data_IF_774029112489
#
_entry.id   IF_774029112489
#
_cell.length_a   1.000
_cell.length_b   1.000
_cell.length_c   1.000
_cell.angle_alpha   90.00
_cell.angle_beta   90.00
_cell.angle_gamma   90.00
#
_symmetry.space_group_name_H-M   'P 1'
#
loop_
_entity.id
_entity.type
_entity.pdbx_description
1 polymer ?
#
# COMPACT_ATOMS: atom_id res chain seq x y z
N UNK A 1 93.68 22.59 19.89
CA UNK A 1 94.22 22.35 21.48
C UNK A 1 95.95 22.02 21.13
N UNK A 2 96.63 23.07 20.77
CA UNK A 2 97.99 22.96 20.62
C UNK A 2 99.17 22.61 21.73
N UNK A 3 99.51 21.50 22.03
CA UNK A 3 99.81 21.36 23.20
C UNK A 3 101.49 21.85 23.37
N UNK A 4 102.12 22.92 23.98
CA UNK A 4 103.10 22.80 24.00
C UNK A 4 104.22 21.97 24.86
N UNK A 5 105.34 21.63 24.29
CA UNK A 5 105.77 20.45 25.39
C UNK A 5 106.88 20.89 26.64
N UNK A 6 106.88 20.32 27.78
CA UNK A 6 107.75 20.36 28.96
C UNK A 6 109.04 21.58 28.55
N UNK A 7 109.80 21.28 27.20
CA UNK A 7 111.10 21.77 27.08
C UNK A 7 111.03 22.84 27.03
N UNK A 8 110.07 23.04 26.44
CA UNK A 8 110.04 24.90 25.85
C UNK A 8 109.63 25.84 27.03
N UNK A 9 109.21 25.20 28.10
CA UNK A 9 108.61 25.77 29.38
C UNK A 9 110.46 25.96 30.65
N UNK A 10 111.05 24.75 30.54
CA UNK A 10 112.03 24.96 30.93
C UNK A 10 113.45 25.72 30.55
N UNK A 11 113.04 26.23 29.05
CA UNK A 11 114.01 27.28 28.53
C UNK A 11 113.88 28.64 29.02
N UNK A 12 112.37 28.69 28.91
CA UNK A 12 111.92 30.58 29.49
C UNK A 12 112.30 30.44 31.10
N UNK A 13 111.90 29.19 31.93
CA UNK A 13 112.40 29.29 33.01
C UNK A 13 114.23 29.61 33.77
N UNK A 14 115.14 28.70 32.57
CA UNK A 14 116.50 29.21 32.61
C UNK A 14 117.38 30.44 32.15
N UNK A 15 116.23 31.73 32.19
CA UNK A 15 116.59 32.91 31.59
C UNK A 15 117.97 33.94 32.11
N UNK A 16 119.09 33.32 31.73
CA UNK A 16 120.57 33.89 31.57
C UNK A 16 120.36 34.76 30.32
N UNK A 17 120.26 36.35 30.78
CA UNK A 17 121.25 37.32 30.73
C UNK A 17 120.60 37.97 28.70
N UNK A 18 119.28 38.02 28.28
CA UNK A 18 118.77 38.31 27.11
C UNK A 18 118.37 40.17 27.68
N UNK A 19 118.52 40.80 28.73
CA UNK A 19 117.85 42.38 28.88
C UNK A 19 118.79 43.40 29.65
N UNK A 20 120.13 42.98 30.53
CA UNK A 20 121.23 43.58 30.66
C UNK A 20 121.62 44.14 29.71
N UNK A 21 121.40 44.65 28.49
CA UNK A 21 121.77 45.88 27.43
C UNK A 21 120.88 46.80 27.36
N UNK A 22 119.56 46.57 27.98
CA UNK A 22 118.34 47.56 28.28
C UNK A 22 118.29 48.09 28.84
N UNK A 23 118.93 48.02 30.19
CA UNK A 23 118.89 48.76 31.25
C UNK A 23 119.80 49.66 31.45
N UNK A 24 120.80 50.11 31.11
CA UNK A 24 121.88 51.31 30.77
C UNK A 24 121.38 52.75 30.37
N UNK A 25 120.37 52.81 30.63
CA UNK A 25 119.25 53.82 29.60
C UNK A 25 118.18 54.96 30.48
N UNK A 26 118.20 54.43 31.60
CA UNK A 26 116.83 55.02 32.19
C UNK A 26 116.75 54.96 34.14
N UNK A 27 117.39 55.36 34.53
CA UNK A 27 117.77 55.48 36.43
C UNK A 27 116.43 55.69 37.20
N UNK A 28 114.81 55.26 36.39
CA UNK A 28 113.42 55.98 37.02
C UNK A 28 112.47 54.76 36.87
N UNK A 29 112.73 53.51 36.54
CA UNK A 29 111.22 53.03 36.36
C UNK A 29 111.65 51.94 37.71
N UNK A 30 110.82 51.57 38.62
CA UNK A 30 110.31 50.27 39.07
C UNK A 30 109.22 49.68 38.59
N UNK A 31 109.05 48.44 37.86
CA UNK A 31 108.53 47.60 37.71
C UNK A 31 107.57 46.65 38.70
N UNK A 32 106.77 47.24 38.93
CA UNK A 32 105.70 46.29 39.98
C UNK A 32 105.34 44.74 39.14
N UNK A 33 105.74 43.71 39.46
CA UNK A 33 105.33 42.63 39.21
C UNK A 33 104.03 42.18 39.92
N UNK A 34 102.75 41.66 39.18
CA UNK A 34 101.54 41.17 39.82
C UNK A 34 101.60 40.21 40.54
N UNK A 35 102.78 39.80 41.61
CA UNK A 35 102.24 38.43 42.35
C UNK A 35 100.53 38.27 42.90
N UNK A 36 100.08 37.63 42.24
CA UNK A 36 98.59 37.34 42.72
C UNK A 36 97.26 37.81 41.21
N UNK A 37 97.01 37.06 40.78
CA UNK A 37 96.06 36.60 39.71
C UNK A 37 95.38 35.74 39.43
N UNK A 38 96.08 34.78 39.48
CA UNK A 38 96.05 33.28 38.75
C UNK A 38 95.70 31.94 39.44
N UNK A 39 94.87 32.23 40.94
CA UNK A 39 94.50 31.21 41.74
C UNK A 39 92.92 31.21 41.80
N UNK A 40 92.32 32.32 41.54
CA UNK A 40 91.03 32.78 41.02
C UNK A 40 90.19 32.14 39.97
N UNK A 41 91.03 31.90 38.99
CA UNK A 41 90.42 31.60 37.98
C UNK A 41 89.90 30.09 37.67
N UNK A 42 90.54 29.51 38.07
CA UNK A 42 90.57 27.87 37.59
C UNK A 42 89.00 27.25 38.76
N UNK A 43 89.13 27.88 40.32
CA UNK A 43 87.71 27.47 40.59
C UNK A 43 86.98 28.09 40.72
N UNK A 44 86.81 29.28 40.09
CA UNK A 44 85.53 29.76 39.59
C UNK A 44 84.83 29.53 38.48
N UNK A 45 85.70 28.99 37.72
CA UNK A 45 85.22 28.51 36.37
C UNK A 45 84.37 26.77 36.37
N UNK A 46 85.42 25.62 37.56
CA UNK A 46 84.72 24.64 38.16
C UNK A 46 83.39 24.83 38.61
N UNK A 47 83.36 25.86 39.19
CA UNK A 47 82.00 26.68 40.21
C UNK A 47 80.95 26.84 39.52
N UNK A 48 81.60 27.86 38.61
CA UNK A 48 80.75 27.97 37.61
C UNK A 48 79.97 26.59 36.56
N UNK A 49 81.29 25.42 36.11
CA UNK A 49 80.51 24.28 35.00
C UNK A 49 79.74 23.83 36.39
N UNK A 50 80.16 23.22 37.11
CA UNK A 50 78.95 22.79 38.39
C UNK A 50 77.67 23.27 38.25
N UNK A 51 77.63 24.69 38.26
CA UNK A 51 76.19 25.09 38.33
C UNK A 51 75.59 25.42 37.09
N UNK A 52 76.69 25.21 36.05
CA UNK A 52 75.83 25.04 34.66
C UNK A 52 75.57 23.59 34.51
N UNK A 53 76.24 22.59 35.11
CA UNK A 53 75.37 21.20 34.57
C UNK A 53 74.31 20.96 35.93
N UNK A 54 74.07 21.56 37.00
CA UNK A 54 72.83 21.13 37.94
C UNK A 54 71.85 22.21 37.08
N UNK A 55 72.01 23.66 36.49
CA UNK A 55 70.79 24.06 35.72
C UNK A 55 70.26 22.60 34.51
N UNK A 56 71.22 22.54 33.49
CA UNK A 56 70.88 22.05 32.60
C UNK A 56 70.01 20.51 32.95
N UNK A 57 70.88 19.98 34.31
CA UNK A 57 70.02 18.75 34.38
C UNK A 57 67.97 19.09 35.06
N UNK A 58 68.03 20.39 35.85
CA UNK A 58 66.99 20.64 36.32
C UNK A 58 66.03 20.88 34.89
N UNK A 59 66.50 21.44 33.65
CA UNK A 59 66.22 21.75 32.62
C UNK A 59 65.52 20.52 31.65
N UNK A 60 66.35 19.54 31.99
CA UNK A 60 66.46 18.13 31.51
C UNK A 60 64.74 17.55 32.59
N UNK A 61 65.07 17.53 33.16
CA UNK A 61 64.15 17.12 34.33
C UNK A 61 62.67 17.97 33.72
N UNK A 62 62.84 19.14 33.70
CA UNK A 62 61.48 19.86 33.37
C UNK A 62 61.04 19.21 32.18
N UNK A 63 61.85 19.60 31.29
CA UNK A 63 61.27 19.02 29.77
C UNK A 63 60.98 17.39 30.04
N UNK A 64 61.42 16.47 30.45
CA UNK A 64 60.65 15.74 30.23
C UNK A 64 59.19 15.47 31.31
N UNK A 65 58.97 16.18 32.47
CA UNK A 65 58.01 16.40 32.79
C UNK A 65 56.57 16.59 32.03
N UNK A 66 57.59 17.89 31.05
CA UNK A 66 56.58 18.54 30.33
C UNK A 66 56.14 17.54 28.78
N UNK A 67 56.66 16.63 28.65
CA UNK A 67 56.65 15.60 27.57
C UNK A 67 55.83 14.58 28.24
N UNK A 68 55.58 14.60 29.04
CA UNK A 68 54.84 13.36 30.24
C UNK A 68 53.62 13.89 29.76
N UNK A 69 53.29 15.25 30.13
CA UNK A 69 51.73 16.28 30.06
C UNK A 69 51.66 16.19 29.09
N UNK A 70 52.57 16.70 27.96
CA UNK A 70 52.07 16.66 26.54
C UNK A 70 51.52 15.17 25.98
N UNK A 71 52.41 14.40 26.28
CA UNK A 71 51.55 12.74 26.24
C UNK A 71 50.07 12.47 26.56
N UNK A 72 50.09 13.10 27.98
CA UNK A 72 48.55 12.83 28.39
C UNK A 72 47.46 13.56 28.06
N UNK A 73 47.77 14.73 27.97
CA UNK A 73 46.79 15.44 27.09
C UNK A 73 46.14 15.04 26.14
N UNK A 74 47.51 14.46 24.74
CA UNK A 74 47.31 13.60 23.97
C UNK A 74 46.16 12.75 24.11
N UNK A 75 46.39 11.94 24.93
CA UNK A 75 45.70 10.99 24.95
C UNK A 75 44.07 11.15 25.46
N UNK A 76 44.12 12.26 26.68
CA UNK A 76 42.70 12.79 27.04
C UNK A 76 41.76 13.13 25.89
N UNK A 77 42.68 14.21 25.37
CA UNK A 77 42.14 14.56 23.65
C UNK A 77 41.54 13.31 22.97
N UNK A 78 42.42 12.45 22.60
CA UNK A 78 41.94 10.84 22.06
C UNK A 78 40.31 10.17 22.90
N UNK A 79 40.68 10.66 23.80
CA UNK A 79 39.15 10.04 24.56
C UNK A 79 38.49 10.70 24.58
N UNK A 80 38.62 11.98 24.45
CA UNK A 80 37.16 12.87 24.35
C UNK A 80 36.58 12.44 22.90
N UNK A 81 37.53 12.88 21.96
CA UNK A 81 36.66 12.74 20.20
C UNK A 81 36.09 11.32 20.59
N UNK A 82 36.94 10.41 20.88
CA UNK A 82 35.77 8.68 20.96
C UNK A 82 34.61 9.18 21.39
N UNK A 83 34.44 9.89 22.56
CA UNK A 83 33.23 10.10 23.60
C UNK A 83 32.31 10.69 22.28
N UNK A 84 32.81 11.84 22.18
CA UNK A 84 31.91 12.76 21.28
C UNK A 84 31.48 12.27 20.06
N UNK A 85 32.54 11.18 19.51
CA UNK A 85 31.78 10.67 18.28
C UNK A 85 30.44 9.56 18.45
N UNK A 86 31.17 8.63 19.76
CA UNK A 86 29.87 7.84 20.41
C UNK A 86 28.80 8.39 20.75
N UNK A 87 28.74 9.79 21.51
CA UNK A 87 27.51 10.72 21.80
C UNK A 87 26.68 10.97 20.41
N UNK A 88 27.26 11.68 19.60
CA UNK A 88 27.11 11.25 18.24
C UNK A 88 26.00 10.41 17.28
N UNK A 89 26.82 9.23 17.74
CA UNK A 89 25.77 8.47 16.82
C UNK A 89 24.68 8.02 17.93
N UNK A 90 24.41 7.62 19.20
CA UNK A 90 23.36 7.59 19.99
C UNK A 90 22.61 8.93 19.61
N UNK A 91 22.81 9.86 19.53
CA UNK A 91 21.77 10.68 19.28
C UNK A 91 21.41 10.93 17.86
N UNK A 92 22.02 10.60 16.96
CA UNK A 92 21.72 10.20 15.22
C UNK A 92 20.61 8.96 15.49
N UNK A 93 20.91 8.16 16.13
CA UNK A 93 20.01 6.25 16.45
C UNK A 93 18.60 7.20 17.21
N UNK A 94 19.09 8.03 18.14
CA UNK A 94 17.62 8.55 18.43
C UNK A 94 16.59 9.21 17.79
N UNK A 95 17.35 10.11 16.94
CA UNK A 95 16.71 11.13 16.10
C UNK A 95 15.78 10.38 15.13
N UNK A 96 16.61 9.06 14.41
CA UNK A 96 16.07 8.12 13.43
C UNK A 96 14.64 7.63 14.52
N UNK A 97 14.77 7.38 15.67
CA UNK A 97 14.00 6.46 16.23
C UNK A 97 12.39 7.19 16.11
N UNK A 98 12.43 8.41 16.77
CA UNK A 98 11.65 9.36 16.31
C UNK A 98 10.70 9.84 15.74
N UNK A 99 12.10 9.84 14.21
CA UNK A 99 11.62 9.99 13.18
C UNK A 99 10.17 8.67 12.83
N UNK A 100 11.04 7.83 13.17
CA UNK A 100 9.87 6.65 12.58
C UNK A 100 8.57 6.47 13.69
N UNK A 101 8.98 6.72 15.17
CA UNK A 101 7.91 6.79 15.75
C UNK A 101 6.61 8.09 15.22
N UNK A 102 7.40 8.89 14.91
CA UNK A 102 6.22 10.42 14.35
C UNK A 102 5.40 9.76 12.86
N UNK A 103 6.29 8.79 12.09
CA UNK A 103 5.71 8.37 10.96
C UNK A 103 4.44 7.52 11.31
N UNK A 104 4.88 6.45 12.14
CA UNK A 104 3.73 5.62 13.34
C UNK A 104 2.60 5.99 13.10
N UNK A 105 2.96 7.02 14.07
CA UNK A 105 1.61 7.50 14.98
C UNK A 105 0.89 8.16 14.04
N UNK A 106 2.01 9.03 12.79
CA UNK A 106 0.63 10.11 12.08
C UNK A 106 0.11 8.97 11.36
N UNK A 107 0.55 7.65 10.34
CA UNK A 107 -0.35 6.90 9.86
C UNK A 107 -1.63 6.17 11.06
N UNK A 108 -1.09 5.91 12.17
CA UNK A 108 -2.19 5.46 13.25
C UNK A 108 -3.56 6.26 13.30
N UNK A 109 -3.16 7.75 13.53
CA UNK A 109 -4.69 9.07 13.51
C UNK A 109 -5.01 8.73 12.64
N UNK A 110 -4.25 8.53 11.40
CA UNK A 110 -5.11 8.42 9.76
C UNK A 110 -6.29 7.11 9.66
N UNK A 111 -5.14 6.13 10.17
CA UNK A 111 -6.35 4.48 10.39
C UNK A 111 -7.57 4.91 10.99
N UNK A 112 -7.80 5.70 12.49
CA UNK A 112 -8.24 5.45 13.33
C UNK A 112 -9.46 6.54 12.73
N UNK A 113 -9.17 7.66 12.24
CA UNK A 113 -9.99 8.53 11.28
C UNK A 113 -10.74 7.54 10.38
N UNK A 114 -10.34 6.96 9.62
CA UNK A 114 -10.71 6.72 8.69
C UNK A 114 -12.20 5.22 9.01
N UNK A 115 -11.12 4.38 10.51
CA UNK A 115 -12.02 3.55 11.13
C UNK A 115 -13.38 4.35 11.20
N UNK A 116 -13.30 5.26 12.09
CA UNK A 116 -14.43 5.78 12.98
C UNK A 116 -15.58 5.87 12.05
N UNK A 117 -14.45 6.54 10.78
CA UNK A 117 -15.84 7.31 9.56
C UNK A 117 -16.64 6.34 8.54
N UNK A 118 -16.13 4.64 8.78
CA UNK A 118 -16.47 3.80 7.98
C UNK A 118 -17.23 3.25 9.05
N UNK A 119 -17.37 3.30 10.37
CA UNK A 119 -18.06 2.77 11.55
C UNK A 119 -19.02 3.57 11.35
N UNK A 120 -19.51 4.54 11.12
CA UNK A 120 -20.58 5.82 10.90
C UNK A 120 -21.02 5.26 10.14
N UNK A 121 -20.37 5.23 9.01
CA UNK A 121 -21.19 4.47 7.61
C UNK A 121 -22.03 3.24 7.48
N UNK A 122 -21.40 2.37 8.14
CA UNK A 122 -21.85 1.02 8.20
C UNK A 122 -23.43 1.40 9.17
N UNK A 123 -23.59 2.16 10.43
CA UNK A 123 -24.52 2.52 11.50
C UNK A 123 -25.63 3.71 10.55
N UNK A 124 -25.07 4.26 10.12
CA UNK A 124 -26.46 4.60 8.82
C UNK A 124 -26.85 3.70 7.65
N UNK A 125 -25.76 3.23 6.83
CA UNK A 125 -26.48 2.34 6.10
C UNK A 125 -27.42 1.07 6.87
N UNK A 126 -26.81 0.27 8.04
CA UNK A 126 -28.00 -0.19 8.57
C UNK A 126 -29.02 0.01 8.69
N UNK A 127 -29.04 1.41 9.61
CA UNK A 127 -30.19 2.05 9.89
C UNK A 127 -31.24 1.90 8.37
N UNK A 128 -30.92 2.15 7.44
CA UNK A 128 -31.67 2.69 6.19
C UNK A 128 -32.03 1.56 5.83
N UNK A 129 -31.44 0.51 5.71
CA UNK A 129 -31.17 -1.07 5.15
C UNK A 129 -32.50 -1.49 6.29
N UNK A 130 -32.48 -1.32 7.40
CA UNK A 130 -33.47 -1.65 7.84
C UNK A 130 -35.17 -1.44 7.92
N UNK A 131 -35.30 0.19 7.26
CA UNK A 131 -36.14 0.85 7.18
C UNK A 131 -36.98 0.27 5.99
N UNK A 132 -35.96 0.51 5.05
CA UNK A 132 -36.47 -0.20 3.77
C UNK A 132 -36.75 -1.25 3.26
N UNK A 133 -36.23 -2.44 4.26
CA UNK A 133 -36.71 -4.07 4.80
C UNK A 133 -38.30 -3.93 5.53
N UNK A 134 -38.22 -2.75 6.27
CA UNK A 134 -39.62 -2.84 7.11
C UNK A 134 -40.83 -2.17 6.06
N UNK A 135 -40.42 -1.20 4.92
CA UNK A 135 -41.18 -0.95 4.23
C UNK A 135 -41.31 -1.50 2.59
N UNK A 136 -40.57 -2.29 2.85
CA UNK A 136 -40.57 -3.72 1.74
C UNK A 136 -41.67 -4.81 1.99
N UNK A 137 -41.59 -5.14 3.26
CA UNK A 137 -42.51 -6.27 3.91
C UNK A 137 -43.74 -5.64 4.24
N UNK A 138 -44.04 -4.45 4.65
CA UNK A 138 -45.63 -3.42 4.59
C UNK A 138 -46.36 -3.90 3.34
N UNK A 139 -45.57 -3.17 2.34
CA UNK A 139 -45.97 -3.41 0.74
C UNK A 139 -46.56 -4.82 0.53
N UNK A 140 -45.42 -6.20 0.98
CA UNK A 140 -45.85 -7.35 0.34
C UNK A 140 -46.74 -7.83 1.16
N UNK A 141 -47.15 -7.52 2.59
CA UNK A 141 -48.47 -8.08 3.35
C UNK A 141 -49.74 -7.11 2.61
N UNK A 142 -49.06 -5.78 2.18
CA UNK A 142 -50.38 -4.82 1.86
C UNK A 142 -51.04 -5.84 -0.14
N UNK A 143 -49.65 -6.18 -0.63
CA UNK A 143 -50.45 -7.30 -1.39
C UNK A 143 -51.26 -8.36 -1.24
N UNK A 144 -50.73 -9.09 -0.82
CA UNK A 144 -51.14 -10.26 -0.04
C UNK A 144 -52.44 -10.25 0.10
N UNK A 145 -53.02 -8.87 0.99
CA UNK A 145 -54.41 -8.77 1.21
C UNK A 145 -55.07 -8.39 0.34
N UNK A 146 -55.01 -7.71 -0.43
CA UNK A 146 -55.38 -7.11 -1.91
C UNK A 146 -55.78 -8.60 -2.99
N UNK A 147 -54.71 -9.28 -3.09
CA UNK A 147 -54.75 -10.75 -4.19
C UNK A 147 -55.92 -11.87 -3.47
N UNK A 148 -55.63 -11.51 -2.35
CA UNK A 148 -56.53 -12.54 -1.41
C UNK A 148 -58.36 -11.96 -1.70
N UNK A 149 -58.29 -10.57 -1.16
CA UNK A 149 -59.75 -10.05 -1.39
C UNK A 149 -60.26 -10.13 -3.41
N UNK A 150 -58.90 -9.95 -3.75
CA UNK A 150 -59.59 -10.10 -5.58
C UNK A 150 -59.98 -11.81 -5.81
N UNK A 151 -59.31 -12.68 -5.13
CA UNK A 151 -59.70 -14.09 -5.54
C UNK A 151 -61.22 -14.25 -4.67
N UNK A 152 -61.13 -14.04 -3.36
CA UNK A 152 -62.65 -13.56 -2.57
C UNK A 152 -63.67 -13.21 -3.84
N UNK A 153 -63.27 -11.95 -4.40
CA UNK A 153 -64.46 -11.21 -5.56
C UNK A 153 -64.78 -11.96 -6.63
N UNK A 154 -63.37 -12.51 -7.10
CA UNK A 154 -63.46 -13.61 -8.19
C UNK A 154 -64.58 -14.63 -8.27
N UNK A 155 -64.53 -15.33 -6.84
CA UNK A 155 -65.35 -16.45 -6.84
C UNK A 155 -66.44 -15.87 -6.49
N UNK A 156 -67.02 -15.09 -6.05
CA UNK A 156 -68.19 -14.28 -5.89
C UNK A 156 -69.26 -13.88 -7.26
N UNK A 157 -68.51 -13.59 -7.77
CA UNK A 157 -68.90 -12.84 -9.50
C UNK A 157 -69.46 -14.38 -10.17
N UNK A 158 -68.19 -15.82 -10.02
CA UNK A 158 -68.27 -16.62 -10.32
C UNK A 158 -69.59 -17.21 -10.10
N UNK A 159 -70.19 -17.09 -8.97
CA UNK A 159 -71.63 -17.72 -8.27
C UNK A 159 -72.70 -16.79 -8.70
N UNK A 160 -72.42 -15.45 -8.57
CA UNK A 160 -73.46 -14.48 -9.29
C UNK A 160 -73.86 -14.99 -10.96
N UNK A 161 -73.27 -15.48 -11.49
CA UNK A 161 -73.10 -15.57 -12.94
C UNK A 161 -74.04 -17.12 -13.20
N UNK A 162 -73.49 -18.08 -12.36
CA UNK A 162 -73.97 -19.27 -11.87
C UNK A 162 -75.68 -19.15 -11.81
N UNK A 163 -76.01 -17.99 -11.00
CA UNK A 163 -77.32 -17.71 -10.69
C UNK A 163 -78.30 -17.31 -11.91
N UNK A 164 -77.11 -16.17 -12.01
CA UNK A 164 -77.91 -15.20 -13.47
C UNK A 164 -78.24 -16.56 -14.63
N UNK A 165 -77.43 -17.32 -14.54
CA UNK A 165 -77.41 -18.59 -16.18
C UNK A 165 -78.65 -19.16 -15.51
N UNK A 166 -78.90 -19.35 -14.58
CA UNK A 166 -80.25 -20.35 -13.98
C UNK A 166 -81.23 -19.89 -13.63
N UNK A 167 -81.45 -18.66 -13.59
CA UNK A 167 -82.59 -17.69 -13.27
C UNK A 167 -83.31 -17.05 -15.08
N UNK A 168 -81.79 -17.33 -16.20
CA UNK A 168 -82.57 -16.70 -17.54
C UNK A 168 -81.58 -17.51 -18.27
N UNK A 169 -81.74 -18.88 -18.71
CA UNK A 169 -80.62 -19.05 -19.74
C UNK A 169 -80.86 -19.23 -20.98
N UNK A 170 -79.39 -18.92 -21.24
CA UNK A 170 -79.59 -18.48 -23.08
C UNK A 170 -80.91 -18.61 -24.11
N UNK A 171 -81.27 -20.26 -23.85
CA UNK A 171 -81.77 -20.48 -24.76
C UNK A 171 -83.39 -20.61 -24.44
N UNK A 172 -84.11 -19.77 -23.47
CA UNK A 172 -85.75 -19.91 -23.12
C UNK A 172 -86.74 -20.57 -24.28
N UNK A 173 -87.54 -21.59 -24.17
CA UNK A 173 -88.00 -21.91 -25.10
C UNK A 173 -89.52 -21.15 -25.24
N UNK A 174 -89.78 -20.29 -24.53
CA UNK A 174 -90.19 -19.18 -25.08
C UNK A 174 -90.42 -17.89 -26.18
N UNK A 175 -88.35 -17.96 -26.90
CA UNK A 175 -88.43 -17.24 -27.92
C UNK A 175 -88.85 -17.89 -29.08
N UNK A 176 -89.18 -19.13 -29.65
CA UNK A 176 -89.38 -20.51 -30.08
C UNK A 176 -90.79 -19.98 -30.87
N UNK A 177 -91.62 -19.60 -29.80
CA UNK A 177 -93.32 -19.22 -29.78
C UNK A 177 -93.77 -17.86 -30.44
N UNK A 178 -92.73 -16.96 -30.46
CA UNK A 178 -92.91 -15.22 -31.11
C UNK A 178 -93.11 -15.23 -32.75
N UNK A 179 -94.31 -14.60 -33.05
CA UNK A 179 -94.68 -14.43 -34.35
C UNK A 179 -93.81 -14.24 -35.04
N UNK A 180 -93.67 -14.47 -36.52
CA UNK A 180 -92.98 -14.21 -37.31
C UNK A 180 -93.24 -12.11 -38.45
N UNK A 181 -94.49 -12.07 -37.77
CA UNK A 181 -94.69 -11.04 -38.27
C UNK A 181 -94.26 -9.47 -37.44
N UNK A 182 -93.66 -8.27 -37.88
CA UNK A 182 -93.01 -7.46 -37.52
C UNK A 182 -94.44 -6.64 -36.33
N UNK A 183 -95.92 -6.53 -37.18
CA UNK A 183 -97.19 -6.23 -36.73
C UNK A 183 -97.15 -6.80 -35.44
N UNK A 184 -97.68 -7.93 -35.27
CA UNK A 184 -97.89 -8.79 -34.31
C UNK A 184 -96.90 -8.60 -32.75
N UNK A 185 -95.58 -8.56 -33.25
CA UNK A 185 -94.47 -8.45 -32.49
C UNK A 185 -94.46 -6.93 -31.66
N UNK A 186 -94.72 -6.02 -32.71
CA UNK A 186 -95.43 -4.61 -32.10
C UNK A 186 -96.62 -4.46 -31.13
N UNK A 187 -97.59 -5.32 -31.47
CA UNK A 187 -98.43 -5.36 -30.59
C UNK A 187 -98.32 -6.72 -29.35
N UNK A 188 -97.46 -7.05 -29.30
CA UNK A 188 -97.13 -7.83 -28.40
C UNK A 188 -96.11 -7.06 -27.53
N UNK A 189 -95.16 -6.17 -28.19
CA UNK A 189 -94.10 -5.37 -27.11
C UNK A 189 -95.36 -4.14 -26.63
N UNK A 190 -96.19 -3.59 -27.41
CA UNK A 190 -97.06 -2.60 -26.72
C UNK A 190 -98.00 -3.39 -25.37
N UNK A 191 -98.34 -4.33 -25.59
CA UNK A 191 -98.80 -5.01 -24.39
C UNK A 191 -97.67 -5.70 -23.27
N UNK A 192 -97.16 -6.03 -23.68
CA UNK A 192 -95.77 -6.26 -22.68
C UNK A 192 -94.89 -5.08 -21.93
N UNK A 193 -95.11 -3.50 -22.85
CA UNK A 193 -94.62 -2.65 -22.18
C UNK A 193 -95.86 -1.76 -21.53
N UNK A 194 -97.36 -2.01 -21.76
CA UNK A 194 -98.24 -1.62 -20.58
C UNK A 194 -98.00 -2.60 -19.64
N UNK A 195 -98.02 -3.57 -19.43
CA UNK A 195 -97.56 -4.89 -18.86
C UNK A 195 -96.63 -3.82 -17.65
N UNK A 196 -95.12 -3.89 -18.35
CA UNK A 196 -94.12 -3.64 -17.80
C UNK A 196 -94.08 -2.02 -17.23
N UNK A 197 -95.12 -0.99 -17.34
CA UNK A 197 -95.38 -0.05 -16.88
C UNK A 197 -96.09 -0.27 -15.34
N UNK A 198 -96.77 -1.40 -15.64
CA UNK A 198 -97.49 -1.97 -14.13
C UNK A 198 -96.60 -3.02 -13.40
N UNK A 199 -95.30 -3.68 -14.05
CA UNK A 199 -94.58 -4.37 -13.63
C UNK A 199 -93.72 -3.66 -12.73
N UNK A 200 -94.23 -4.25 -11.26
CA UNK A 200 -93.23 -3.77 -9.96
C UNK A 200 -91.97 -5.05 -10.03
N UNK A 201 -91.19 -5.13 -10.80
CA UNK A 201 -89.95 -5.95 -11.17
C UNK A 201 -88.61 -4.88 -10.05
N UNK A 202 -87.81 -5.86 -9.46
CA UNK A 202 -86.88 -5.68 -8.72
C UNK A 202 -85.86 -5.01 -8.86
N UNK A 203 -85.89 -3.16 -8.58
CA UNK A 203 -85.13 -2.30 -8.95
C UNK A 203 -83.78 -2.54 -8.29
N UNK A 204 -83.70 -2.98 -7.53
CA UNK A 204 -82.12 -3.38 -7.50
C UNK A 204 -81.43 -4.58 -8.05
N UNK A 205 -81.70 -4.74 -9.29
CA UNK A 205 -80.94 -5.52 -10.49
C UNK A 205 -80.22 -4.70 -11.14
N UNK A 206 -80.55 -3.64 -11.82
CA UNK A 206 -80.26 -2.67 -12.23
C UNK A 206 -79.24 -2.16 -11.69
N UNK A 207 -79.30 -1.68 -10.10
CA UNK A 207 -78.60 -1.01 -8.87
C UNK A 207 -77.45 -1.39 -9.35
N UNK A 208 -77.09 -3.06 -8.64
CA UNK A 208 -76.32 -4.12 -9.23
C UNK A 208 -75.26 -4.09 -10.17
N UNK A 209 -75.80 -3.82 -11.01
CA UNK A 209 -75.53 -3.78 -12.58
C UNK A 209 -74.54 -2.84 -12.93
N UNK A 210 -75.48 -1.53 -12.36
CA UNK A 210 -74.66 -0.29 -12.71
C UNK A 210 -73.52 0.24 -11.38
N UNK A 211 -73.71 -0.24 -10.48
CA UNK A 211 -72.12 -0.73 -9.37
C UNK A 211 -71.56 -1.49 -9.70
N UNK A 212 -71.72 -2.47 -10.46
CA UNK A 212 -70.66 -3.38 -10.96
C UNK A 212 -70.17 -3.09 -12.15
N UNK A 213 -70.61 -2.55 -13.07
CA UNK A 213 -69.97 -1.51 -14.18
C UNK A 213 -68.63 -0.37 -13.67
N UNK A 214 -69.47 -0.02 -12.56
CA UNK A 214 -68.53 1.46 -12.16
C UNK A 214 -67.18 0.74 -10.81
N UNK A 215 -67.37 -0.52 -10.75
CA UNK A 215 -66.28 -1.15 -9.82
C UNK A 215 -65.48 -1.40 -10.87
N UNK A 216 -65.40 -2.12 -11.66
CA UNK A 216 -64.86 -2.61 -13.03
C UNK A 216 -64.17 -1.36 -13.79
N UNK A 217 -64.78 -0.33 -14.21
CA UNK A 217 -63.98 0.77 -14.56
C UNK A 217 -63.59 1.17 -13.65
N UNK A 218 -63.70 1.08 -12.67
CA UNK A 218 -62.28 1.90 -11.47
C UNK A 218 -61.65 0.67 -11.06
N UNK A 219 -61.32 -0.73 -11.30
CA UNK A 219 -60.16 -1.85 -10.86
C UNK A 219 -59.43 -1.21 -13.23
N UNK A 220 -59.95 -1.24 -14.11
CA UNK A 220 -59.64 -1.06 -15.33
C UNK A 220 -58.76 0.11 -15.02
N UNK A 221 -59.19 1.56 -14.41
CA UNK A 221 -57.83 2.41 -14.33
C UNK A 221 -56.96 2.60 -13.15
N UNK A 222 -57.32 1.36 -12.10
CA UNK A 222 -56.43 1.35 -11.37
C UNK A 222 -55.27 0.30 -12.21
N UNK A 223 -55.44 -0.31 -12.72
CA UNK A 223 -54.43 -1.48 -13.69
C UNK A 223 -53.69 -0.62 -14.36
N UNK A 224 -54.33 0.18 -14.89
CA UNK A 224 -53.51 0.92 -15.78
C UNK A 224 -52.52 1.83 -15.28
N UNK A 225 -53.17 2.80 -14.14
CA UNK A 225 -52.34 3.57 -13.18
C UNK A 225 -50.85 2.62 -12.86
N UNK A 226 -51.24 1.18 -12.47
CA UNK A 226 -50.48 0.48 -11.86
C UNK A 226 -48.81 0.06 -13.24
N UNK A 227 -49.81 -0.14 -14.22
CA UNK A 227 -48.79 -0.58 -15.52
C UNK A 227 -48.07 0.45 -15.76
N UNK A 228 -48.21 1.68 -15.81
CA UNK A 228 -47.75 2.81 -16.41
C UNK A 228 -46.74 3.16 -15.18
N UNK A 229 -47.04 3.28 -13.63
CA UNK A 229 -46.00 3.35 -12.71
C UNK A 229 -44.82 2.31 -12.70
N UNK A 230 -45.14 0.65 -12.94
CA UNK A 230 -44.49 -0.28 -13.27
C UNK A 230 -43.56 0.19 -14.31
N UNK A 231 -43.76 0.57 -15.86
CA UNK A 231 -43.13 0.91 -16.83
C UNK A 231 -42.13 2.17 -16.56
N UNK A 232 -42.49 3.37 -15.87
CA UNK A 232 -41.92 3.96 -15.35
C UNK A 232 -40.47 4.14 -13.88
N UNK A 233 -40.96 2.97 -13.41
CA UNK A 233 -39.87 2.19 -12.41
C UNK A 233 -38.85 1.62 -13.27
N UNK A 234 -39.29 0.54 -13.88
CA UNK A 234 -38.36 -0.50 -15.07
C UNK A 234 -37.21 0.86 -15.89
N UNK A 235 -38.21 1.64 -16.59
CA UNK A 235 -36.92 3.05 -17.51
C UNK A 235 -35.88 3.64 -16.37
N UNK A 236 -36.15 3.73 -14.96
CA UNK A 236 -35.31 4.46 -14.34
C UNK A 236 -34.50 3.34 -13.78
N UNK A 237 -34.45 2.19 -13.56
CA UNK A 237 -33.79 0.70 -13.65
C UNK A 237 -32.96 0.66 -14.49
N UNK A 238 -33.24 0.57 -15.79
CA UNK A 238 -32.55 0.86 -17.34
C UNK A 238 -31.48 1.62 -17.40
N UNK A 239 -32.09 3.47 -16.90
CA UNK A 239 -31.37 4.34 -16.79
C UNK A 239 -29.78 4.21 -16.08
N UNK A 240 -30.24 3.80 -14.92
CA UNK A 240 -28.87 4.06 -14.21
C UNK A 240 -27.97 2.41 -15.10
N UNK A 241 -28.84 0.84 -14.78
CA UNK A 241 -28.11 0.01 -15.21
C UNK A 241 -27.36 -0.07 -16.63
N UNK A 242 -27.69 0.49 -17.52
CA UNK A 242 -27.45 0.18 -18.30
C UNK A 242 -26.23 1.31 -18.88
N UNK A 243 -26.07 1.96 -18.25
CA UNK A 243 -24.41 3.38 -17.96
C UNK A 243 -23.63 2.58 -17.85
N UNK A 244 -23.70 2.39 -16.54
CA UNK A 244 -22.89 0.88 -15.48
C UNK A 244 -22.67 -0.01 -16.60
N UNK A 245 -23.69 -0.29 -16.80
CA UNK A 245 -23.07 -2.12 -17.22
C UNK A 245 -21.78 -1.66 -18.69
N UNK A 246 -21.74 -0.23 -19.27
CA UNK A 246 -20.97 -0.37 -20.66
C UNK A 246 -20.19 -0.12 -20.12
N UNK A 247 -19.75 0.65 -18.92
CA UNK A 247 -18.90 1.01 -18.33
C UNK A 247 -18.20 -0.31 -17.05
N UNK A 248 -19.06 -0.86 -17.08
CA UNK A 248 -18.49 -2.18 -16.47
C UNK A 248 -17.65 -3.47 -17.70
N UNK A 249 -18.17 -3.41 -18.86
CA UNK A 249 -17.93 -4.05 -19.99
C UNK A 249 -17.02 -3.55 -21.15
N UNK A 250 -16.64 -2.56 -20.37
CA UNK A 250 -15.32 -1.53 -21.36
C UNK A 250 -14.16 -1.88 -20.66
N UNK A 251 -14.06 -1.61 -19.32
CA UNK A 251 -12.95 -2.14 -18.14
C UNK A 251 -12.63 -3.78 -18.32
N UNK A 252 -14.03 -4.37 -18.34
CA UNK A 252 -13.37 -6.08 -18.56
C UNK A 252 -13.08 -6.29 -19.90
N UNK A 253 -13.19 -5.51 -21.41
CA UNK A 253 -12.74 -5.58 -22.62
C UNK A 253 -11.17 -5.64 -22.24
N UNK A 254 -10.95 -3.98 -21.54
CA UNK A 254 -9.79 -3.77 -21.19
C UNK A 254 -8.65 -4.82 -20.50
N UNK A 255 -9.09 -5.53 -19.96
CA UNK A 255 -8.17 -6.45 -19.07
C UNK A 255 -8.22 -7.78 -19.54
N UNK A 256 -9.43 -7.85 -20.40
CA UNK A 256 -9.21 -9.18 -21.10
C UNK A 256 -8.33 -8.81 -22.43
N UNK A 257 -8.24 -7.40 -23.39
CA UNK A 257 -7.33 -7.40 -24.16
C UNK A 257 -5.29 -7.53 -23.49
N UNK A 258 -5.30 -6.91 -22.38
CA UNK A 258 -4.08 -6.90 -21.73
C UNK A 258 -4.47 -8.61 -21.41
N UNK A 259 -4.77 -9.77 -20.39
CA UNK A 259 -4.94 -10.93 -20.26
C UNK A 259 -4.39 -11.91 -21.08
N UNK A 260 -5.00 -11.39 -22.31
CA UNK A 260 -4.87 -12.43 -23.50
C UNK A 260 -3.60 -12.20 -24.38
N UNK A 261 -3.15 -10.78 -24.50
CA UNK A 261 -1.66 -10.27 -24.82
C UNK A 261 -0.59 -11.16 -23.76
N UNK A 262 -0.67 -10.83 -22.54
CA UNK A 262 -0.05 -11.62 -21.13
C UNK A 262 0.23 -13.47 -21.69
N UNK A 263 -0.84 -13.74 -21.72
CA UNK A 263 -1.17 -15.54 -22.19
C UNK A 263 -0.57 -15.67 -23.59
N UNK A 264 -0.94 -14.90 -24.71
CA UNK A 264 -0.29 -15.15 -25.95
C UNK A 264 1.42 -15.25 -25.82
N UNK A 265 2.17 -13.84 -24.97
CA UNK A 265 3.44 -13.95 -24.64
C UNK A 265 3.84 -15.02 -24.25
N UNK A 266 3.05 -15.75 -23.42
CA UNK A 266 4.00 -17.25 -22.61
C UNK A 266 3.61 -18.35 -23.44
N UNK A 267 2.88 -18.13 -24.44
CA UNK A 267 2.59 -19.36 -25.67
C UNK A 267 1.10 -19.98 -24.94
N UNK A 268 0.54 -19.33 -24.57
CA UNK A 268 -1.19 -20.21 -23.86
C UNK A 268 -2.18 -18.77 -24.51
N UNK A 269 -3.36 -19.60 -24.30
CA UNK A 269 -4.73 -18.74 -24.51
C UNK A 269 -5.13 -18.25 -23.21
N UNK A 270 -5.40 -17.24 -23.16
CA UNK A 270 -6.43 -16.73 -21.99
C UNK A 270 -7.29 -15.77 -22.60
N UNK A 271 -8.20 -15.87 -21.79
CA UNK A 271 -9.68 -14.83 -21.83
C UNK A 271 -9.86 -14.35 -20.34
N UNK A 272 -10.59 -13.38 -20.12
CA UNK A 272 -11.16 -12.90 -19.00
C UNK A 272 -12.65 -12.39 -19.69
N UNK A 273 -13.29 -12.72 -18.88
CA UNK A 273 -15.07 -11.74 -19.78
C UNK A 273 -15.69 -11.93 -17.99
N UNK A 274 -16.94 -11.51 -18.51
CA UNK A 274 -18.04 -11.22 -17.00
C UNK A 274 -19.26 -12.23 -17.50
N UNK A 275 -19.44 -13.50 -16.70
CA UNK A 275 -20.35 -14.26 -16.71
C UNK A 275 -21.62 -13.51 -15.94
N UNK A 276 -22.31 -13.77 -17.06
CA UNK A 276 -24.30 -13.39 -17.03
C UNK A 276 -25.05 -14.33 -16.67
N UNK A 277 -24.83 -15.68 -16.15
CA UNK A 277 -25.60 -16.75 -15.61
C UNK A 277 -26.65 -16.51 -14.46
N UNK A 278 -27.85 -15.68 -14.97
CA UNK A 278 -28.77 -15.86 -13.95
C UNK A 278 -29.06 -14.39 -13.44
N UNK A 279 -29.31 -13.69 -12.22
CA UNK A 279 -29.64 -12.56 -11.66
C UNK A 279 -28.31 -12.14 -11.63
N UNK A 280 -28.70 -10.35 -11.67
CA UNK A 280 -27.25 -9.31 -11.49
C UNK A 280 -26.48 -9.77 -10.33
N UNK A 281 -26.97 -10.24 -9.13
CA UNK A 281 -26.40 -10.40 -8.31
C UNK A 281 -25.16 -11.71 -8.12
N UNK A 282 -25.49 -12.85 -9.44
CA UNK A 282 -24.69 -13.82 -9.25
C UNK A 282 -23.23 -13.59 -10.49
N UNK A 283 -23.49 -12.18 -10.98
CA UNK A 283 -22.64 -11.63 -12.17
C UNK A 283 -21.34 -11.88 -11.63
N UNK A 284 -20.21 -12.57 -12.45
CA UNK A 284 -19.14 -12.36 -11.60
C UNK A 284 -17.90 -12.46 -13.27
N UNK A 285 -16.42 -12.05 -12.43
CA UNK A 285 -15.76 -12.33 -13.47
C UNK A 285 -14.78 -14.01 -13.63
N UNK A 286 -15.08 -14.19 -14.36
CA UNK A 286 -14.19 -15.49 -15.38
C UNK A 286 -13.42 -15.28 -15.85
N UNK A 287 -12.48 -16.01 -15.20
CA UNK A 287 -10.89 -16.38 -16.02
C UNK A 287 -11.28 -17.62 -16.60
N UNK A 288 -10.92 -17.79 -17.65
CA UNK A 288 -10.46 -19.27 -18.97
C UNK A 288 -8.96 -18.80 -19.27
N UNK A 289 -8.47 -20.27 -19.46
CA UNK A 289 -7.07 -20.37 -20.10
C UNK A 289 -7.02 -21.53 -20.68
N UNK A 290 -6.49 -21.91 -22.08
CA UNK A 290 -5.78 -22.92 -22.63
C UNK A 290 -3.88 -22.96 -22.49
N UNK A 291 -3.77 -23.97 -22.22
CA UNK A 291 -1.94 -23.86 -21.80
C UNK A 291 -1.54 -24.93 -22.82
N UNK A 292 -2.32 -26.08 -23.23
CA UNK A 292 -1.81 -26.62 -24.74
C UNK A 292 -2.27 -26.47 -25.84
N UNK A 293 -1.34 -26.75 -26.71
CA UNK A 293 -2.45 -26.33 -28.08
C UNK A 293 -3.68 -27.23 -28.47
N UNK A 294 -3.78 -28.52 -28.17
CA UNK A 294 -5.00 -29.34 -28.67
C UNK A 294 -5.22 -29.25 -27.38
N UNK A 295 -5.99 -28.36 -26.38
CA UNK A 295 -6.94 -28.66 -24.95
C UNK A 295 -7.86 -27.68 -25.54
N UNK A 296 -9.11 -27.96 -24.90
CA UNK A 296 -9.95 -26.46 -24.74
C UNK A 296 -9.80 -25.43 -23.96
N UNK A 297 -10.47 -24.75 -23.78
CA UNK A 297 -10.22 -23.24 -22.91
C UNK A 297 -11.54 -23.58 -21.98
N UNK A 298 -10.65 -23.90 -20.23
CA UNK A 298 -11.18 -24.33 -19.73
C UNK A 298 -11.39 -23.14 -18.43
N UNK A 299 -12.19 -22.65 -17.45
CA UNK A 299 -12.35 -22.36 -16.51
C UNK A 299 -11.53 -22.21 -15.46
N UNK A 300 -10.88 -21.24 -14.86
CA UNK A 300 -9.72 -21.49 -14.04
C UNK A 300 -9.87 -21.87 -13.05
N UNK A 301 -9.73 -23.10 -12.23
CA UNK A 301 -10.15 -22.96 -10.66
C UNK A 301 -8.73 -23.08 -10.02
N UNK A 302 -8.99 -22.96 -9.10
CA UNK A 302 -7.91 -22.96 -7.82
C UNK A 302 -7.00 -24.14 -7.54
N UNK A 303 -7.63 -25.35 -7.77
CA UNK A 303 -7.14 -26.42 -7.83
C UNK A 303 -6.40 -27.18 -8.97
N UNK A 304 -6.67 -26.52 -10.66
CA UNK A 304 -5.95 -27.07 -11.43
C UNK A 304 -4.64 -26.00 -12.01
N UNK A 305 -4.51 -25.28 -11.18
CA UNK A 305 -3.42 -24.36 -10.92
C UNK A 305 -2.22 -24.62 -10.55
N UNK A 306 -1.88 -26.08 -9.52
CA UNK A 306 -1.34 -26.65 -8.73
C UNK A 306 -0.17 -27.77 -9.39
N UNK A 307 -1.07 -27.91 -10.84
CA UNK A 307 0.13 -28.61 -11.64
C UNK A 307 1.65 -28.66 -12.33
N UNK A 308 1.99 -28.65 -11.24
CA UNK A 308 3.85 -28.93 -11.62
C UNK A 308 4.77 -27.98 -12.03
N UNK A 309 4.64 -26.73 -11.44
CA UNK A 309 5.75 -25.44 -11.81
C UNK A 309 5.19 -24.84 -12.88
N UNK A 310 5.79 -23.36 -13.05
CA UNK A 310 6.41 -22.93 -14.18
C UNK A 310 7.76 -23.79 -14.75
N UNK A 311 7.78 -23.87 -16.09
CA UNK A 311 8.98 -23.98 -16.35
C UNK A 311 10.29 -22.52 -16.68
N UNK A 312 11.31 -22.85 -16.16
CA UNK A 312 12.31 -21.69 -16.57
C UNK A 312 11.89 -20.86 -17.23
N UNK A 313 11.75 -21.37 -18.51
CA UNK A 313 11.50 -20.22 -20.06
C UNK A 313 10.30 -19.59 -19.32
N UNK A 314 9.23 -19.74 -18.95
CA UNK A 314 7.76 -19.09 -18.73
C UNK A 314 8.07 -18.34 -17.15
N UNK A 315 8.96 -19.00 -15.96
CA UNK A 315 9.05 -17.77 -14.68
C UNK A 315 10.30 -16.69 -15.27
N UNK A 316 11.15 -16.87 -16.39
CA UNK A 316 11.46 -15.71 -16.96
C UNK A 316 10.73 -14.43 -17.53
N UNK A 317 10.17 -14.80 -18.59
CA UNK A 317 9.05 -14.21 -18.96
C UNK A 317 8.20 -13.35 -17.96
N UNK A 318 7.50 -14.34 -16.83
CA UNK A 318 6.71 -13.58 -15.92
C UNK A 318 7.50 -12.56 -15.31
N UNK A 319 9.00 -13.01 -14.96
CA UNK A 319 10.12 -12.02 -14.03
C UNK A 319 10.08 -10.84 -15.10
N UNK A 320 10.51 -11.13 -15.81
CA UNK A 320 10.88 -9.53 -16.98
C UNK A 320 9.88 -9.09 -17.10
N UNK A 321 8.53 -9.38 -17.24
CA UNK A 321 7.09 -8.44 -17.05
C UNK A 321 6.88 -7.94 -15.93
N UNK A 322 7.18 -8.31 -14.69
CA UNK A 322 7.00 -7.47 -13.81
C UNK A 322 7.91 -6.84 -13.35
N UNK A 323 8.87 -6.94 -13.53
CA UNK A 323 10.46 -6.09 -13.57
C UNK A 323 9.58 -4.85 -14.23
N UNK A 324 9.41 -4.89 -15.55
CA UNK A 324 9.57 -3.63 -16.52
C UNK A 324 8.18 -3.15 -16.05
N UNK A 325 7.04 -3.48 -15.30
CA UNK A 325 5.61 -3.17 -14.98
C UNK A 325 5.74 -2.28 -13.38
N UNK A 326 6.68 -2.63 -12.60
CA UNK A 326 6.63 -1.89 -11.80
C UNK A 326 8.10 -1.65 -11.04
N UNK A 327 9.04 -1.08 -12.15
CA UNK A 327 10.36 -1.02 -11.92
C UNK A 327 10.21 0.69 -12.21
N UNK A 328 10.35 1.81 -11.55
CA UNK A 328 10.55 3.17 -12.25
C UNK A 328 10.08 4.27 -11.28
N UNK A 329 10.28 6.08 -11.28
CA UNK A 329 9.20 6.88 -11.00
C UNK A 329 8.32 6.20 -11.04
N UNK A 330 6.87 6.55 -10.01
CA UNK A 330 5.94 6.45 -10.34
C UNK A 330 5.30 4.78 -10.02
N UNK A 331 5.70 3.87 -10.29
CA UNK A 331 5.28 2.32 -10.68
C UNK A 331 5.10 1.96 -9.08
N UNK A 332 3.91 0.76 -8.95
CA UNK A 332 3.82 -0.03 -7.90
C UNK A 332 4.95 -0.81 -7.38
N UNK A 333 5.18 -1.05 -6.57
CA UNK A 333 6.11 -1.99 -5.64
C UNK A 333 5.64 -3.33 -5.75
N UNK A 334 6.51 -3.87 -5.87
CA UNK A 334 6.57 -5.88 -6.33
C UNK A 334 7.18 -6.23 -5.20
N UNK A 335 6.72 -7.42 -3.99
CA UNK A 335 7.61 -8.54 -4.22
C UNK A 335 7.65 -9.63 -4.35
N UNK A 336 8.93 -10.00 -4.55
CA UNK A 336 9.02 -11.36 -5.57
C UNK A 336 9.80 -12.26 -4.32
N UNK A 337 9.14 -13.29 -3.66
CA UNK A 337 9.47 -14.68 -2.97
C UNK A 337 9.06 -15.87 -3.67
N UNK A 338 10.47 -16.62 -4.03
CA UNK A 338 10.56 -17.92 -4.42
C UNK A 338 12.02 -18.64 -3.51
N UNK A 339 11.26 -19.71 -3.43
CA UNK A 339 12.48 -21.18 -3.04
C UNK A 339 13.13 -21.19 -4.12
N UNK A 340 12.91 -21.07 -5.81
CA UNK A 340 14.07 -21.64 -6.86
C UNK A 340 14.61 -20.41 -7.62
N UNK A 341 15.73 -20.62 -7.33
CA UNK A 341 16.99 -20.06 -7.86
C UNK A 341 16.71 -20.03 -9.36
N UNK A 342 16.46 -18.66 -9.98
CA UNK A 342 16.29 -18.94 -11.40
C UNK A 342 17.14 -17.88 -12.20
N UNK A 343 18.51 -18.68 -12.67
CA UNK A 343 19.52 -17.83 -12.77
C UNK A 343 19.24 -16.94 -14.47
N UNK A 344 20.42 -15.83 -14.80
CA UNK A 344 20.39 -15.62 -15.71
C UNK A 344 18.99 -14.76 -16.31
N UNK A 345 18.46 -13.97 -15.16
CA UNK A 345 17.19 -12.84 -15.23
C UNK A 345 17.89 -11.50 -14.95
N UNK A 346 17.27 -10.89 -16.43
CA UNK A 346 17.37 -9.42 -16.45
C UNK A 346 16.90 -8.54 -15.35
N UNK A 347 17.65 -7.95 -14.29
CA UNK A 347 17.54 -7.18 -13.47
C UNK A 347 17.01 -5.28 -13.90
N UNK A 348 16.15 -4.59 -13.25
CA UNK A 348 16.43 -3.45 -13.37
C UNK A 348 17.23 -3.04 -12.34
N UNK A 349 18.13 -1.62 -12.46
CA UNK A 349 18.51 -0.91 -11.39
C UNK A 349 18.02 -0.66 -10.17
N UNK A 350 16.74 -0.06 -10.15
CA UNK A 350 16.10 -0.45 -8.60
C UNK A 350 15.05 -1.53 -8.21
N UNK A 351 15.85 -2.68 -8.84
CA UNK A 351 15.45 -3.96 -8.44
C UNK A 351 17.00 -4.29 -7.20
N UNK A 352 16.08 -4.86 -5.58
CA UNK A 352 16.85 -5.26 -4.95
C UNK A 352 16.64 -7.01 -4.57
N UNK A 353 17.87 -7.46 -4.63
CA UNK A 353 17.85 -9.16 -4.29
C UNK A 353 17.97 -9.30 -3.10
N UNK A 354 17.08 -9.79 -2.39
CA UNK A 354 17.31 -10.46 -0.46
C UNK A 354 17.15 -12.15 -0.94
N UNK A 355 18.67 -12.25 -0.17
CA UNK A 355 19.07 -13.91 -0.18
C UNK A 355 18.50 -14.24 1.13
N UNK A 356 17.66 -14.86 1.42
CA UNK A 356 17.76 -15.59 3.11
C UNK A 356 18.01 -16.83 3.20
N UNK A 357 19.34 -16.76 3.94
CA UNK A 357 20.10 -18.23 4.38
C UNK A 357 19.54 -18.43 5.70
N UNK A 358 18.57 -19.95 6.10
CA UNK A 358 18.39 -19.76 7.63
C UNK A 358 19.17 -21.08 7.98
N UNK A 359 20.12 -21.20 8.87
CA UNK A 359 20.59 -22.39 8.92
C UNK A 359 22.13 -22.55 10.46
N UNK A 360 21.92 -22.81 11.13
CA UNK A 360 23.21 -22.72 12.23
C UNK A 360 24.63 -22.27 11.92
N UNK A 361 25.06 -22.62 10.34
CA UNK A 361 26.70 -22.70 9.92
C UNK A 361 26.31 -21.68 8.71
N UNK A 362 25.78 -20.88 8.39
CA UNK A 362 25.46 -19.58 8.07
C UNK A 362 26.66 -17.59 8.31
N UNK A 363 27.29 -17.76 7.46
CA UNK A 363 27.98 -16.23 7.57
C UNK A 363 27.05 -15.67 8.28
N UNK A 364 27.30 -15.02 9.39
CA UNK A 364 26.63 -13.89 9.78
C UNK A 364 26.73 -12.47 8.79
N UNK A 365 26.12 -11.72 8.61
CA UNK A 365 25.56 -9.99 7.60
C UNK A 365 26.96 -9.66 7.98
N UNK A 366 27.33 -9.53 9.32
CA UNK A 366 28.40 -8.37 9.38
C UNK A 366 29.66 -8.71 8.83
N UNK A 367 29.70 -10.31 8.76
CA UNK A 367 31.06 -11.22 8.00
C UNK A 367 30.73 -11.22 6.53
N UNK A 368 29.84 -10.58 6.30
CA UNK A 368 29.45 -10.51 4.56
C UNK A 368 29.92 -9.85 3.93
N UNK A 369 31.30 -10.57 2.97
CA UNK A 369 32.03 -9.66 1.96
C UNK A 369 31.55 -10.14 0.65
N UNK A 370 30.91 -8.90 -0.35
CA UNK A 370 31.02 -9.55 -1.52
C UNK A 370 31.45 -9.25 -2.62
N UNK A 371 32.60 -8.69 -2.59
CA UNK A 371 33.97 -8.38 -3.47
C UNK A 371 35.01 -10.09 -2.82
N UNK A 372 34.85 -10.43 -1.73
CA UNK A 372 35.57 -11.56 -1.44
C UNK A 372 34.28 -13.01 -2.07
N UNK A 373 33.10 -12.96 -2.10
CA UNK A 373 32.25 -13.69 -2.50
C UNK A 373 32.36 -13.81 -4.27
N UNK A 374 32.42 -12.57 -4.64
CA UNK A 374 32.49 -12.37 -6.06
C UNK A 374 33.57 -13.16 -6.68
N UNK A 375 35.26 -12.69 -5.83
CA UNK A 375 36.37 -13.42 -6.55
C UNK A 375 36.23 -14.85 -6.28
N UNK A 376 35.74 -15.34 -5.10
CA UNK A 376 35.81 -16.72 -4.94
C UNK A 376 34.89 -17.39 -6.24
N UNK A 377 34.09 -16.77 -6.63
CA UNK A 377 33.20 -17.71 -8.19
C UNK A 377 33.45 -17.79 -8.89
N UNK A 378 34.45 -16.00 -9.15
CA UNK A 378 35.83 -16.53 -10.57
C UNK A 378 36.65 -17.58 -10.76
N UNK A 379 37.04 -18.57 -9.20
CA UNK A 379 37.69 -19.52 -9.47
C UNK A 379 37.06 -20.75 -9.61
N UNK A 380 35.82 -20.75 -9.57
CA UNK A 380 34.79 -21.85 -9.75
C UNK A 380 34.17 -21.94 -11.32
N UNK A 381 34.43 -21.01 -12.13
CA UNK A 381 33.83 -20.95 -13.70
C UNK A 381 35.51 -20.85 -14.00
#
# INVERSE_FOLDING_TARGET
>A
MLLGTQETEDMINRGVDVFSQLAAINDKAAFLTPFKKYVTSEKELLDAKHATNIQQNDIKAQLRRRQQLVAYISDTKTKIRTLEADAAKQLSGSREMVSNLMTITSKQVEFDLTSTTMEHRVTVISRVLSEEEAKLQRLKDEYDDVKRALVDEARHAVKLKERAERAAPENHPAFDCLPDSAVEIHAQVESITVALAHFRGDLRVLDTYEQVQKEIEEAEAKLARMESSFATLQDRINAIKDPWYAQLTDVVSKINTSFAQYFKDIGCVGEVHLNQDGEMAKWGIERRAQFRATGKLTTMTAEEQSGGGMDIYNERKVFSRITKSSCGSQLPQYFLITPKLITGLEYHPDTKVLVILNGPYNILQAEWDVDTFVAKRQKLI
#
